data_IF_171628677226
#
_entry.id   IF_171628677226
#
_cell.length_a   1.000
_cell.length_b   1.000
_cell.length_c   1.000
_cell.angle_alpha   90.00
_cell.angle_beta   90.00
_cell.angle_gamma   90.00
#
_symmetry.space_group_name_H-M   'P 1'
#
loop_
_entity.id
_entity.type
_entity.pdbx_description
1 polymer ?
#
# COMPACT_ATOMS: atom_id res chain seq x y z
N UNK A 1 5.52 0.12 -15.32
CA UNK A 1 5.79 -1.35 -14.35
C UNK A 1 6.60 -0.70 -13.02
N UNK A 2 6.37 -0.89 -11.95
CA UNK A 2 7.57 -0.15 -11.00
C UNK A 2 8.39 -1.41 -10.70
N UNK A 3 9.64 -1.12 -11.40
CA UNK A 3 10.31 -1.46 -11.08
C UNK A 3 11.56 -2.32 -10.70
N UNK A 4 11.02 -1.85 -9.00
CA UNK A 4 11.51 -2.19 -7.68
C UNK A 4 10.58 -2.69 -6.75
N UNK A 5 10.08 -3.48 -6.53
CA UNK A 5 9.01 -4.11 -5.39
C UNK A 5 9.30 -4.16 -4.11
N UNK A 6 10.60 -3.93 -4.08
CA UNK A 6 10.97 -4.20 -2.62
C UNK A 6 12.02 -2.68 -2.39
N UNK A 7 11.71 -1.73 -3.16
CA UNK A 7 12.52 -0.35 -2.82
C UNK A 7 11.13 0.39 -2.43
N UNK A 8 9.73 0.09 -2.86
CA UNK A 8 8.55 0.89 -3.31
C UNK A 8 7.98 -0.23 -0.85
N UNK A 9 8.57 -1.49 -0.96
CA UNK A 9 8.35 -1.61 0.66
C UNK A 9 9.20 -0.76 1.76
N UNK A 10 10.22 -0.46 1.20
CA UNK A 10 11.63 0.04 2.29
C UNK A 10 10.60 1.18 2.17
N UNK A 11 10.60 2.01 1.41
CA UNK A 11 10.36 3.83 1.85
C UNK A 11 8.49 3.77 1.95
N UNK A 12 7.89 2.64 2.45
CA UNK A 12 6.70 2.59 3.24
C UNK A 12 6.98 2.37 4.85
N UNK A 13 8.12 1.83 4.82
CA UNK A 13 8.19 1.91 6.05
C UNK A 13 9.38 2.55 6.71
N UNK A 14 10.20 3.47 6.08
CA UNK A 14 11.30 4.40 6.18
C UNK A 14 10.37 5.82 6.01
N UNK A 15 9.60 6.19 5.61
CA UNK A 15 8.63 7.49 5.10
C UNK A 15 7.65 7.60 6.20
N UNK A 16 6.86 6.15 5.91
CA UNK A 16 5.41 6.31 6.72
C UNK A 16 5.30 5.70 8.04
N UNK A 17 6.38 4.70 8.28
CA UNK A 17 5.88 3.17 9.42
C UNK A 17 5.20 2.30 9.11
N UNK A 18 4.86 1.85 7.73
CA UNK A 18 4.06 1.33 7.33
C UNK A 18 4.72 -0.24 6.82
N UNK A 19 4.42 -1.63 7.27
CA UNK A 19 5.41 -2.53 6.91
C UNK A 19 4.23 -3.30 6.03
N UNK A 20 4.46 -3.68 4.98
CA UNK A 20 3.95 -4.72 4.42
C UNK A 20 4.54 -5.74 3.66
N UNK A 21 3.85 -7.27 3.67
CA UNK A 21 4.49 -8.31 3.69
C UNK A 21 5.03 -8.45 2.33
N UNK A 22 6.30 -9.55 2.34
CA UNK A 22 6.87 -9.23 0.66
C UNK A 22 6.24 -11.07 0.50
N UNK A 23 6.45 -12.14 -0.50
CA UNK A 23 6.17 -13.18 -0.84
C UNK A 23 7.73 -14.13 -0.76
N UNK A 24 7.27 -15.35 -0.32
CA UNK A 24 8.25 -16.12 -0.32
C UNK A 24 8.12 -16.91 -2.09
N UNK A 25 9.77 -17.80 -2.57
CA UNK A 25 9.53 -18.51 -3.42
C UNK A 25 9.15 -18.56 -4.65
N UNK A 26 8.16 -18.46 -5.29
CA UNK A 26 7.80 -18.34 -7.19
C UNK A 26 7.16 -16.83 -6.86
N UNK A 27 7.09 -16.52 -6.00
CA UNK A 27 5.90 -14.86 -5.61
C UNK A 27 6.62 -14.12 -5.05
N UNK A 28 7.95 -14.53 -4.80
CA UNK A 28 8.85 -13.23 -4.90
C UNK A 28 9.10 -12.32 -5.64
N UNK A 29 8.88 -10.55 -5.21
CA UNK A 29 9.27 -9.78 -6.82
C UNK A 29 8.27 -9.35 -6.89
N UNK A 30 7.15 -10.57 -6.79
CA UNK A 30 5.84 -10.48 -7.78
C UNK A 30 4.50 -9.58 -7.02
N UNK A 31 4.41 -9.98 -5.79
CA UNK A 31 2.81 -9.27 -4.70
C UNK A 31 3.74 -9.63 -3.55
N UNK A 32 2.82 -8.58 -2.83
CA UNK A 32 2.50 -8.03 -1.87
C UNK A 32 1.83 -8.34 -1.33
N UNK A 33 1.79 -8.58 0.52
CA UNK A 33 0.33 -8.82 1.16
C UNK A 33 0.44 -7.93 2.33
N UNK A 34 -1.32 -7.14 2.22
CA UNK A 34 -1.50 -6.49 3.25
C UNK A 34 -2.32 -6.90 3.99
N UNK A 35 -1.61 -7.18 5.00
CA UNK A 35 -2.76 -7.87 6.05
C UNK A 35 -3.39 -6.79 7.11
N UNK A 36 -5.16 -7.13 7.20
CA UNK A 36 -6.18 -6.58 7.85
C UNK A 36 -6.15 -7.44 9.03
N UNK A 37 -5.47 -7.30 9.95
CA UNK A 37 -5.92 -8.23 11.54
C UNK A 37 -5.86 -7.93 12.62
N UNK A 38 -6.79 -8.33 13.77
CA UNK A 38 -7.15 -7.75 14.76
C UNK A 38 -6.69 -5.71 15.05
N UNK A 39 -6.58 -5.20 15.81
CA UNK A 39 -5.99 -3.97 16.47
C UNK A 39 -5.76 -3.17 15.11
N UNK A 40 -4.61 -4.22 14.02
CA UNK A 40 -4.76 -2.81 12.62
C UNK A 40 -5.91 -3.33 11.53
N UNK A 41 -6.93 -3.33 12.05
CA UNK A 41 -7.92 -3.70 10.97
C UNK A 41 -9.01 -2.64 11.26
N UNK A 42 -8.48 -1.52 10.73
CA UNK A 42 -9.19 -0.12 11.39
C UNK A 42 -9.27 0.93 10.00
N UNK A 43 -10.24 2.20 9.66
CA UNK A 43 -10.41 2.49 8.90
C UNK A 43 -9.53 3.42 9.08
N UNK A 44 -8.91 3.95 10.30
CA UNK A 44 -7.69 5.18 9.60
C UNK A 44 -6.60 4.29 9.20
N UNK A 45 -5.80 3.37 10.12
CA UNK A 45 -4.99 2.32 9.25
C UNK A 45 -5.11 2.07 7.89
N UNK A 46 -6.45 1.49 7.34
CA UNK A 46 -6.69 1.30 5.71
C UNK A 46 -6.26 2.52 4.87
N UNK A 47 -7.06 3.38 5.62
CA UNK A 47 -6.61 4.87 4.53
C UNK A 47 -6.02 5.17 4.57
N UNK A 48 -4.95 5.29 6.01
CA UNK A 48 -3.10 5.86 5.98
C UNK A 48 -2.65 4.58 5.10
N UNK A 49 -2.61 3.53 5.02
CA UNK A 49 -1.96 2.26 3.99
C UNK A 49 -2.14 3.22 2.59
N UNK A 50 -3.18 3.30 2.12
CA UNK A 50 -3.69 3.25 0.58
C UNK A 50 -3.03 5.26 0.69
N UNK A 51 -3.30 5.51 0.88
CA UNK A 51 -2.67 7.12 0.61
C UNK A 51 -1.08 6.92 0.70
N UNK A 52 -0.39 6.20 1.57
CA UNK A 52 0.90 6.29 1.71
C UNK A 52 1.15 5.32 0.41
N UNK A 53 1.10 4.40 0.18
CA UNK A 53 1.16 3.16 -0.94
C UNK A 53 0.78 4.00 -2.58
N UNK A 54 0.34 5.09 -2.82
CA UNK A 54 -0.16 5.47 -3.28
C UNK A 54 1.28 6.99 -3.65
N UNK A 55 1.16 7.64 -2.49
CA UNK A 55 2.36 8.33 -2.66
C UNK A 55 3.66 7.59 -2.96
N UNK A 56 3.41 6.43 -2.33
CA UNK A 56 5.33 6.10 -2.53
C UNK A 56 5.08 5.51 -4.03
N UNK A 57 4.03 5.10 -4.42
CA UNK A 57 4.17 3.96 -6.25
C UNK A 57 4.29 5.37 -7.06
N UNK A 58 3.56 6.25 -6.62
CA UNK A 58 3.99 7.81 -8.12
C UNK A 58 5.25 7.68 -7.81
N UNK A 59 6.30 7.89 -6.83
CA UNK A 59 7.76 8.64 -6.46
C UNK A 59 8.39 7.16 -7.25
N UNK A 60 7.65 6.31 -7.44
CA UNK A 60 8.03 5.21 -8.05
C UNK A 60 7.91 4.79 -9.84
N UNK A 61 7.31 6.16 -10.38
CA UNK A 61 6.82 6.22 -11.54
C UNK A 61 5.52 5.42 -12.10
N UNK A 62 4.99 4.78 -11.00
CA UNK A 62 3.47 4.42 -11.67
C UNK A 62 2.45 5.69 -11.38
N UNK A 63 1.86 5.71 -12.68
CA UNK A 63 0.66 6.79 -12.56
C UNK A 63 -0.73 5.96 -12.16
N UNK A 64 -1.03 6.74 -11.05
CA UNK A 64 -2.50 6.45 -10.48
C UNK A 64 -3.11 8.33 -10.69
N UNK A 65 -4.14 8.33 -10.44
CA UNK A 65 -4.95 9.89 -10.34
C UNK A 65 -4.59 9.94 -8.40
N UNK A 66 -5.12 11.19 -8.64
CA UNK A 66 -4.48 11.61 -6.72
C UNK A 66 -5.70 10.84 -5.83
N UNK A 67 -5.44 10.31 -4.74
CA UNK A 67 -6.89 9.59 -4.06
C UNK A 67 -7.57 8.78 -4.55
N UNK A 68 -7.73 8.17 -5.29
CA UNK A 68 -8.46 7.40 -5.84
C UNK A 68 -8.66 5.46 -5.47
N UNK A 69 -7.81 5.71 -4.36
CA UNK A 69 -7.80 4.24 -3.68
C UNK A 69 -8.48 4.67 -2.14
N UNK A 70 -8.13 6.23 -2.01
CA UNK A 70 -8.57 6.74 -0.54
C UNK A 70 -10.40 6.72 -0.57
N UNK A 71 -10.93 7.50 -1.66
CA UNK A 71 -12.29 7.91 -2.44
C UNK A 71 -12.71 6.66 -2.74
N UNK A 72 -12.20 5.71 -3.27
CA UNK A 72 -12.68 3.79 -3.66
C UNK A 72 -13.19 3.32 -2.21
N UNK A 73 -12.28 3.47 -0.99
CA UNK A 73 -12.23 3.13 0.04
C UNK A 73 -13.81 3.35 1.24
N UNK A 74 -13.76 5.01 0.62
CA UNK A 74 -14.98 6.00 1.38
C UNK A 74 -16.42 5.25 0.85
N UNK A 75 -15.78 5.26 -0.44
CA UNK A 75 -17.40 4.39 -0.80
C UNK A 75 -18.38 3.32 -0.50
N UNK A 76 -16.72 2.40 -0.40
CA UNK A 76 -17.11 0.70 0.60
C UNK A 76 -17.85 0.97 2.13
N UNK A 77 -17.20 2.24 2.98
CA UNK A 77 -17.04 2.80 4.43
C UNK A 77 -18.42 3.28 4.18
N UNK A 78 -19.19 4.42 3.50
CA UNK A 78 -20.14 4.93 3.36
C UNK A 78 -21.53 3.95 2.85
N UNK A 79 -21.13 2.93 2.52
CA UNK A 79 -22.28 1.75 1.47
C UNK A 79 -23.14 1.40 3.23
#
# INVERSE_FOLDING_TARGET
MLGNGDAVRAHLLEDFGIEIGTSFGPLHGKIWRIGTMGYGCRKANILRCLGALEAVMRRHGFASPAGAGVDAAYTVYDA
#
